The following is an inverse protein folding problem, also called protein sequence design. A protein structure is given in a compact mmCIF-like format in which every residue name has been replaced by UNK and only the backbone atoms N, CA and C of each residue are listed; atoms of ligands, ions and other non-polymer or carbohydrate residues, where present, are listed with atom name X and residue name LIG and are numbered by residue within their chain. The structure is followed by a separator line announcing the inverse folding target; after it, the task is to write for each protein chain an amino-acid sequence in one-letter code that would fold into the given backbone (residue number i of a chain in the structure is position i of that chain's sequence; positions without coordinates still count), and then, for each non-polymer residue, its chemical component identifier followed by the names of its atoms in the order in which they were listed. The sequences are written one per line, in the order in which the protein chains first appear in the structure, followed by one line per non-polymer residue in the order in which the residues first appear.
data_IF_588479320024
#
_entry.id   IF_588479320024
#
_cell.length_a   1.000
_cell.length_b   1.000
_cell.length_c   1.000
_cell.angle_alpha   90.00
_cell.angle_beta   90.00
_cell.angle_gamma   90.00
#
_symmetry.space_group_name_H-M   'P 1'
#
loop_
_entity.id
_entity.type
_entity.pdbx_description
1 polymer ?
#
# COMPACT_ATOMS: atom_id res chain seq x y z
N UNK A 1 22.21 11.69 8.12
CA UNK A 1 21.37 10.94 7.48
C UNK A 1 20.86 9.98 6.50
N UNK A 2 21.04 8.46 6.65
CA UNK A 2 21.63 7.92 5.20
C UNK A 2 19.64 7.76 4.42
N UNK A 3 20.20 8.02 3.25
CA UNK A 3 18.77 7.15 1.93
C UNK A 3 19.04 6.20 2.54
N UNK A 4 17.85 5.56 2.09
CA UNK A 4 17.32 4.29 1.77
C UNK A 4 16.47 3.97 0.48
N UNK A 5 16.91 3.35 -0.59
CA UNK A 5 16.19 3.47 -1.89
C UNK A 5 15.17 1.97 -1.93
N UNK A 6 14.28 1.74 -2.26
CA UNK A 6 13.11 0.87 -1.87
C UNK A 6 12.41 1.12 -3.30
N UNK A 7 12.44 0.06 -4.07
CA UNK A 7 11.35 -0.22 -5.16
C UNK A 7 10.05 -0.92 -4.44
N UNK A 8 8.97 -0.44 -4.25
CA UNK A 8 8.04 -1.42 -3.98
C UNK A 8 7.18 -1.65 -5.12
N UNK A 9 6.52 -3.20 -4.74
CA UNK A 9 5.87 -3.90 -5.41
C UNK A 9 4.77 -4.50 -4.98
N UNK A 10 3.41 -4.51 -5.24
CA UNK A 10 2.36 -4.24 -4.88
C UNK A 10 1.08 -5.16 -5.51
N UNK A 11 0.33 -6.41 -5.16
CA UNK A 11 -0.70 -6.41 -5.73
C UNK A 11 -2.06 -5.97 -4.46
N UNK A 12 -3.01 -5.39 -4.99
CA UNK A 12 -4.24 -4.65 -4.69
C UNK A 12 -5.45 -5.23 -5.14
N UNK A 13 -5.84 -5.49 -4.13
CA UNK A 13 -7.31 -5.69 -5.06
C UNK A 13 -8.58 -4.35 -4.62
N UNK A 14 -8.56 -3.73 -5.77
CA UNK A 14 -9.78 -2.56 -5.90
C UNK A 14 -10.92 -2.99 -6.22
N UNK A 15 -12.23 -2.78 -5.75
CA UNK A 15 -13.50 -3.09 -6.58
C UNK A 15 -14.25 -1.88 -7.25
N UNK A 16 -14.75 -2.28 -8.29
CA UNK A 16 -15.76 -0.97 -8.71
C UNK A 16 -16.82 -0.62 -7.26
N UNK A 17 -17.28 -0.80 -6.95
CA UNK A 17 -18.16 -0.15 -5.60
C UNK A 17 -17.26 0.03 -4.51
N UNK A 18 -16.11 0.37 -4.98
CA UNK A 18 -14.65 0.85 -3.46
C UNK A 18 -14.74 2.43 -4.17
N UNK A 19 -14.11 2.43 -5.78
CA UNK A 19 -14.48 3.42 -6.27
C UNK A 19 -15.30 4.35 -6.13
N UNK A 20 -16.64 3.63 -6.62
CA UNK A 20 -17.95 4.24 -6.21
C UNK A 20 -18.34 5.13 -5.51
N UNK A 21 -18.08 4.42 -3.69
CA UNK A 21 -18.12 4.55 -2.33
C UNK A 21 -17.21 5.98 -2.22
N UNK A 22 -15.84 5.49 -2.98
CA UNK A 22 -14.55 7.04 -2.90
C UNK A 22 -15.62 8.37 -3.32
N UNK A 23 -16.16 8.25 -4.88
CA UNK A 23 -16.32 9.36 -5.60
C UNK A 23 -17.15 9.87 -5.11
N UNK A 24 -18.61 9.27 -4.31
CA UNK A 24 -19.68 9.76 -3.57
C UNK A 24 -18.83 10.71 -2.67
N UNK A 25 -17.89 10.83 -1.99
CA UNK A 25 -17.00 11.42 -0.76
C UNK A 25 -16.99 10.68 0.04
N UNK A 26 -17.71 8.92 -0.21
CA UNK A 26 -16.89 8.47 1.37
C UNK A 26 -15.68 7.98 1.55
N UNK A 27 -15.23 6.94 1.87
CA UNK A 27 -13.76 5.91 2.34
C UNK A 27 -14.05 4.53 2.28
N UNK A 28 -13.89 4.23 1.16
CA UNK A 28 -13.91 2.80 1.03
C UNK A 28 -12.55 2.02 1.59
N UNK A 29 -13.11 0.93 2.47
CA UNK A 29 -12.24 -0.13 3.44
C UNK A 29 -11.67 -0.89 2.10
N UNK A 30 -10.11 -0.85 2.10
CA UNK A 30 -10.09 -1.74 0.86
C UNK A 30 -9.58 -3.61 1.80
N UNK A 31 -9.55 -4.30 0.68
CA UNK A 31 -8.78 -5.41 1.32
C UNK A 31 -7.06 -5.48 1.99
N UNK A 32 -6.88 -6.79 2.14
CA UNK A 32 -5.23 -7.17 2.07
C UNK A 32 -4.71 -6.65 0.94
N UNK A 33 -3.84 -6.10 1.02
CA UNK A 33 -2.73 -5.67 -0.39
C UNK A 33 -1.59 -6.39 0.35
N UNK A 34 -0.95 -7.30 -0.34
CA UNK A 34 0.37 -7.80 -0.38
C UNK A 34 1.42 -6.93 -1.11
N UNK A 35 2.51 -6.96 -0.23
CA UNK A 35 3.78 -5.48 -0.54
C UNK A 35 5.11 -6.27 -0.75
N UNK A 36 5.95 -6.40 -1.71
CA UNK A 36 7.17 -6.68 -1.77
C UNK A 36 8.25 -5.20 -2.10
N UNK A 37 9.06 -5.58 -1.15
CA UNK A 37 9.86 -4.39 -0.88
C UNK A 37 11.37 -5.12 -1.45
N UNK A 38 12.17 -4.39 -2.54
CA UNK A 38 13.38 -4.20 -2.89
C UNK A 38 14.14 -3.34 -3.07
N UNK A 39 15.38 -3.51 -2.48
CA UNK A 39 16.81 -2.44 -1.95
C UNK A 39 17.65 -3.13 -3.23
N UNK A 40 18.84 -2.35 -3.05
CA UNK A 40 20.39 -2.69 -3.23
C UNK A 40 21.03 -2.03 -2.38
N UNK A 41 20.41 -1.48 -0.93
CA UNK A 41 21.07 -1.42 -0.28
C UNK A 41 21.53 -2.61 0.50
N UNK A 42 23.17 -2.89 1.10
CA UNK A 42 22.98 -4.25 1.35
C UNK A 42 22.48 -4.05 3.15
N UNK A 43 22.67 -3.30 3.88
CA UNK A 43 22.46 -2.75 5.18
C UNK A 43 20.47 -3.32 5.14
N UNK A 44 20.08 -3.27 4.62
CA UNK A 44 18.68 -3.39 3.99
C UNK A 44 17.88 -4.70 3.50
N UNK A 45 18.82 -5.35 2.96
CA UNK A 45 18.73 -6.59 2.03
C UNK A 45 17.46 -7.36 2.49
N UNK A 46 17.23 -7.40 4.07
CA UNK A 46 16.34 -8.09 4.74
C UNK A 46 14.90 -7.74 5.00
N UNK A 47 14.78 -6.96 4.02
CA UNK A 47 13.23 -6.23 3.65
C UNK A 47 12.84 -7.04 2.21
N UNK A 48 13.60 -7.20 1.55
CA UNK A 48 13.64 -7.96 0.46
C UNK A 48 12.99 -9.25 0.36
N UNK A 49 13.53 -10.33 2.05
CA UNK A 49 13.13 -11.67 1.87
C UNK A 49 11.67 -11.62 2.77
N UNK A 50 11.31 -10.43 3.04
CA UNK A 50 9.55 -10.17 3.98
C UNK A 50 8.71 -10.24 3.39
N UNK A 51 7.51 -10.41 3.90
CA UNK A 51 6.60 -10.61 2.97
C UNK A 51 5.63 -9.61 3.83
N UNK A 52 4.82 -8.43 3.77
CA UNK A 52 4.20 -7.60 4.01
C UNK A 52 3.11 -7.34 3.14
N UNK A 53 2.05 -7.05 4.45
CA UNK A 53 0.70 -6.85 4.33
C UNK A 53 0.21 -5.70 5.11
N UNK A 54 -0.83 -4.80 4.22
CA UNK A 54 -1.56 -3.92 4.81
C UNK A 54 -2.80 -4.32 4.45
N UNK A 55 -3.60 -3.09 5.30
CA UNK A 55 -5.07 -2.92 5.43
C UNK A 55 -4.81 -1.43 4.18
N UNK A 56 -5.97 -1.13 3.53
CA UNK A 56 -6.25 0.47 3.40
C UNK A 56 -7.38 0.83 2.88
N UNK A 57 -7.32 2.11 2.57
CA UNK A 57 -8.59 3.06 2.18
C UNK A 57 -8.64 3.70 0.96
N UNK A 58 -9.69 4.07 0.28
CA UNK A 58 -9.64 4.74 -0.99
C UNK A 58 -10.84 5.51 -0.47
N UNK A 59 -9.81 6.83 -1.19
CA UNK A 59 -11.41 8.27 -1.05
C UNK A 59 -10.58 9.06 -1.91
N UNK A 60 -11.65 10.06 -2.28
CA UNK A 60 -11.48 11.60 -3.01
C UNK A 60 -11.13 12.40 -2.01
N UNK A 61 -9.41 12.82 -2.37
CA UNK A 61 -8.67 14.15 -1.98
C UNK A 61 -9.90 15.27 -2.50
N UNK A 62 -9.73 16.35 -1.66
CA UNK A 62 -9.86 17.64 -1.10
C UNK A 62 -9.82 18.41 -3.17
N UNK A 63 -8.80 17.74 -3.82
CA UNK A 63 -8.25 18.13 -5.18
C UNK A 63 -9.38 17.27 -6.28
N UNK A 64 -10.27 16.83 -6.11
CA UNK A 64 -11.16 15.70 -6.57
C UNK A 64 -9.96 14.31 -7.08
N UNK A 65 -9.07 14.33 -7.14
CA UNK A 65 -8.27 13.22 -6.89
C UNK A 65 -8.78 12.06 -6.18
N UNK A 66 -8.65 10.60 -6.96
CA UNK A 66 -8.94 9.54 -6.21
C UNK A 66 -7.20 8.61 -5.58
N UNK A 67 -7.16 8.60 -3.59
CA UNK A 67 -6.14 8.65 -3.63
C UNK A 67 -6.11 7.34 -2.88
N UNK A 68 -5.31 6.26 -2.45
CA UNK A 68 -5.00 5.14 -2.46
C UNK A 68 -4.09 5.20 -0.82
N UNK A 69 -4.54 4.70 0.40
CA UNK A 69 -3.48 4.64 1.33
C UNK A 69 -3.64 3.37 2.21
N UNK A 70 -2.76 2.87 2.71
CA UNK A 70 -2.36 1.87 3.27
C UNK A 70 -1.45 1.89 4.13
N UNK A 71 -1.87 0.91 5.15
CA UNK A 71 -0.89 1.09 6.51
C UNK A 71 -0.24 -0.45 6.32
N UNK A 72 0.93 -0.71 6.09
CA UNK A 72 1.39 -2.13 5.52
C UNK A 72 2.71 -2.40 7.70
N UNK A 73 2.40 -3.37 7.42
CA UNK A 73 3.17 -4.59 8.52
C UNK A 73 3.69 -5.54 8.10
N UNK A 74 4.89 -5.97 8.24
CA UNK A 74 5.82 -7.67 8.88
C UNK A 74 4.84 -8.30 8.65
N UNK A 75 4.50 -9.71 8.62
CA UNK A 75 4.52 -10.68 8.62
C UNK A 75 5.03 -11.95 9.40
N UNK A 76 5.37 -12.10 10.43
CA UNK A 76 6.08 -13.20 10.61
C UNK A 76 5.26 -14.40 11.15
N UNK A 77 5.79 -15.15 10.54
CA UNK A 77 5.15 -16.73 10.65
C UNK A 77 5.48 -17.71 11.71
#
# INVERSE_FOLDING_TARGET
MQIIHLNISATLVITPEAVHMAREGGRATLGFGRFIFHTEDEGYQHLSDRTFFGRGQLFMGLDNRLYISYGVREVVF
#
